data_IF_285544226103
#
_entry.id   IF_285544226103
#
_cell.length_a   1.000
_cell.length_b   1.000
_cell.length_c   1.000
_cell.angle_alpha   90.00
_cell.angle_beta   90.00
_cell.angle_gamma   90.00
#
_symmetry.space_group_name_H-M   'P 1'
#
loop_
_entity.id
_entity.type
_entity.pdbx_description
1 polymer ?
#
# COMPACT_ATOMS: atom_id res chain seq x y z
N UNK A 1 7.98 0.87 -24.39
CA UNK A 1 8.83 1.72 -23.44
C UNK A 1 7.97 2.99 -23.22
N UNK A 2 7.58 3.67 -22.14
CA UNK A 2 7.04 4.85 -21.85
C UNK A 2 8.17 6.12 -22.68
N UNK A 3 7.39 6.82 -23.20
CA UNK A 3 8.05 7.86 -23.88
C UNK A 3 8.38 9.09 -23.04
N UNK A 4 9.49 9.73 -23.22
CA UNK A 4 9.58 10.74 -22.26
C UNK A 4 10.02 10.65 -20.89
N UNK A 5 10.65 9.93 -20.41
CA UNK A 5 11.67 9.51 -19.59
C UNK A 5 12.76 10.43 -19.80
N UNK A 6 13.44 11.33 -18.03
CA UNK A 6 14.79 11.52 -18.30
C UNK A 6 15.60 11.06 -18.41
N UNK A 7 16.80 11.08 -18.79
CA UNK A 7 18.13 10.28 -18.66
C UNK A 7 18.62 9.74 -17.48
N UNK A 8 18.42 10.63 -16.03
CA UNK A 8 19.16 10.35 -14.94
C UNK A 8 17.88 10.89 -13.81
N UNK A 9 18.31 9.72 -13.30
CA UNK A 9 17.27 10.45 -11.65
C UNK A 9 17.42 11.55 -11.02
N UNK A 10 16.80 12.57 -10.93
CA UNK A 10 17.04 13.76 -10.35
C UNK A 10 16.61 13.50 -8.88
N UNK A 11 16.75 12.68 -7.93
CA UNK A 11 16.85 12.27 -6.72
C UNK A 11 17.97 11.55 -6.84
N UNK A 12 18.97 10.60 -7.15
CA UNK A 12 20.21 9.61 -6.80
C UNK A 12 21.07 10.03 -8.26
N UNK A 13 20.65 10.87 -9.63
CA UNK A 13 21.41 10.47 -10.40
C UNK A 13 21.77 9.14 -11.20
N UNK A 14 21.26 8.15 -10.48
CA UNK A 14 21.28 7.06 -11.60
C UNK A 14 20.71 7.12 -13.06
N UNK A 15 20.89 6.46 -13.91
CA UNK A 15 20.18 5.61 -15.03
C UNK A 15 18.87 5.81 -15.04
N UNK A 16 17.57 6.55 -15.57
CA UNK A 16 16.45 6.56 -15.34
C UNK A 16 15.94 5.60 -15.91
N UNK A 17 15.44 4.23 -16.50
CA UNK A 17 14.75 3.14 -16.59
C UNK A 17 13.68 3.03 -15.69
N UNK A 18 12.39 2.36 -16.30
CA UNK A 18 11.83 1.66 -15.64
C UNK A 18 11.75 1.18 -14.38
N UNK A 19 12.99 0.29 -14.16
CA UNK A 19 13.44 -0.79 -12.91
C UNK A 19 13.54 0.56 -11.63
N UNK A 20 14.66 1.07 -12.25
CA UNK A 20 14.72 2.36 -11.54
C UNK A 20 14.03 3.37 -10.77
N UNK A 21 13.09 3.49 -11.91
CA UNK A 21 11.67 4.24 -11.24
C UNK A 21 10.91 4.18 -10.32
N UNK A 22 10.80 2.32 -10.32
CA UNK A 22 9.65 1.82 -9.91
C UNK A 22 10.36 1.60 -8.36
N UNK A 23 11.68 1.49 -8.28
CA UNK A 23 12.21 0.87 -7.32
C UNK A 23 13.20 1.89 -6.15
N UNK A 24 13.52 3.22 -6.87
CA UNK A 24 14.49 4.25 -6.26
C UNK A 24 13.78 4.81 -4.83
N UNK A 25 14.65 4.89 -3.79
CA UNK A 25 13.69 5.28 -2.39
C UNK A 25 13.51 6.98 -2.04
N UNK A 26 14.05 8.09 -3.54
CA UNK A 26 14.26 9.25 -3.45
C UNK A 26 12.86 9.71 -3.58
N UNK A 27 12.24 11.07 -2.79
CA UNK A 27 11.73 11.62 -3.18
C UNK A 27 10.32 10.94 -2.75
N UNK A 28 10.49 9.70 -1.79
CA UNK A 28 9.63 9.08 -1.28
C UNK A 28 8.18 8.38 -1.82
N UNK A 29 8.16 8.36 -3.26
CA UNK A 29 7.36 8.33 -4.35
C UNK A 29 7.04 6.83 -3.78
N UNK A 30 8.01 6.05 -3.31
CA UNK A 30 7.12 4.02 -3.22
C UNK A 30 6.68 4.40 -2.12
N UNK A 31 6.85 5.08 -0.89
CA UNK A 31 5.68 5.38 0.32
C UNK A 31 4.54 5.80 -0.29
N UNK A 32 4.63 6.74 -1.23
CA UNK A 32 3.33 7.61 -1.82
C UNK A 32 2.32 6.53 -2.39
N UNK A 33 3.32 5.91 -3.26
CA UNK A 33 2.52 4.96 -4.54
C UNK A 33 2.17 3.91 -3.48
N UNK A 34 2.68 3.01 -2.71
CA UNK A 34 1.29 2.33 -1.71
C UNK A 34 0.73 2.68 -0.89
N UNK A 35 0.44 4.29 -0.03
CA UNK A 35 -0.30 4.75 -0.34
C UNK A 35 -1.74 5.26 -0.66
N UNK A 36 -1.70 5.07 -2.05
CA UNK A 36 -2.52 5.36 -2.80
C UNK A 36 -3.46 3.64 -3.01
N UNK A 37 -2.67 2.66 -2.89
CA UNK A 37 -3.22 1.31 -2.88
C UNK A 37 -3.78 1.32 -1.84
N UNK A 38 -3.17 1.70 -0.18
CA UNK A 38 -3.89 1.56 0.50
C UNK A 38 -5.79 2.33 0.96
N UNK A 39 -4.91 3.35 0.55
CA UNK A 39 -6.27 4.35 0.72
C UNK A 39 -7.61 3.94 -0.24
N UNK A 40 -7.12 3.42 -1.08
CA UNK A 40 -8.17 2.40 -2.24
C UNK A 40 -8.72 1.45 -1.28
N UNK A 41 -7.89 0.44 -0.83
CA UNK A 41 -8.68 -0.44 0.04
C UNK A 41 -9.23 -0.47 1.52
N UNK A 42 -8.86 0.85 1.88
CA UNK A 42 -9.38 1.43 2.92
C UNK A 42 -10.42 1.97 2.39
N UNK A 43 -10.91 2.82 1.49
CA UNK A 43 -12.36 2.66 1.42
C UNK A 43 -13.06 2.11 0.55
N UNK A 44 -12.82 1.01 0.17
CA UNK A 44 -13.39 -0.30 0.02
C UNK A 44 -13.94 -1.03 1.13
N UNK A 45 -13.01 -1.07 1.80
CA UNK A 45 -13.83 -1.39 2.97
C UNK A 45 -14.51 -1.21 3.76
N UNK A 46 -14.41 0.40 4.24
CA UNK A 46 -15.11 1.21 4.49
C UNK A 46 -16.29 0.94 3.87
N UNK A 47 -16.81 0.87 2.46
CA UNK A 47 -18.26 0.85 2.48
C UNK A 47 -18.58 -0.75 2.31
N UNK A 48 -17.55 -1.57 2.58
CA UNK A 48 -18.17 -3.02 2.49
C UNK A 48 -18.80 -3.51 4.58
N UNK A 49 -17.85 -2.86 5.37
CA UNK A 49 -17.93 -3.33 6.63
C UNK A 49 -18.51 -2.03 7.54
N UNK A 50 -17.54 -0.86 6.69
CA UNK A 50 -17.79 0.22 7.51
C UNK A 50 -16.58 0.05 8.79
N UNK A 51 -16.14 1.42 9.59
CA UNK A 51 -15.45 1.85 10.47
C UNK A 51 -13.82 1.54 9.98
N UNK A 52 -13.43 1.56 8.53
CA UNK A 52 -12.05 1.52 8.10
C UNK A 52 -10.94 2.31 8.95
N UNK A 53 -10.05 2.08 9.37
CA UNK A 53 -9.38 2.88 10.14
C UNK A 53 -7.92 2.59 9.06
N UNK A 54 -7.12 3.77 8.81
CA UNK A 54 -6.13 3.75 8.60
C UNK A 54 -4.63 4.39 9.35
N UNK A 55 -3.02 3.59 9.34
CA UNK A 55 -2.54 3.47 10.28
C UNK A 55 -2.82 3.20 11.76
N UNK A 56 -3.18 1.83 11.73
CA UNK A 56 -3.69 1.45 13.47
C UNK A 56 -2.23 1.28 14.02
N UNK A 57 -1.95 1.61 15.18
CA UNK A 57 -1.20 1.27 15.67
C UNK A 57 -1.33 0.11 16.68
N UNK A 58 -0.64 -1.48 15.95
CA UNK A 58 -0.64 -2.74 16.64
C UNK A 58 -0.06 -3.07 18.08
N UNK A 59 1.39 -2.31 18.41
CA UNK A 59 2.28 -1.86 19.20
C UNK A 59 2.92 -0.73 19.41
N UNK A 60 2.42 -0.40 20.60
CA UNK A 60 3.22 1.16 20.65
C UNK A 60 4.66 0.79 21.05
N UNK A 61 5.41 1.92 20.96
CA UNK A 61 6.80 1.84 20.91
C UNK A 61 7.14 1.75 22.55
N UNK A 62 7.98 1.15 22.86
CA UNK A 62 8.86 0.54 24.16
C UNK A 62 10.23 1.04 24.08
N UNK A 63 10.82 1.17 25.16
CA UNK A 63 12.51 1.82 25.15
C UNK A 63 13.43 1.22 24.00
N UNK A 64 13.07 -0.51 23.88
CA UNK A 64 13.71 -1.01 23.02
C UNK A 64 13.50 -1.27 21.86
N UNK A 65 12.23 -1.28 21.25
CA UNK A 65 11.33 -1.29 19.62
C UNK A 65 10.48 -0.16 19.50
N UNK A 66 10.91 0.04 17.97
CA UNK A 66 9.75 1.24 17.47
C UNK A 66 8.54 0.76 17.19
N UNK A 67 7.53 1.91 17.68
CA UNK A 67 5.97 1.76 17.33
C UNK A 67 5.37 0.35 16.21
N UNK A 68 4.67 -0.41 16.02
CA UNK A 68 4.60 -1.14 15.07
C UNK A 68 3.25 -0.85 14.48
N UNK A 69 2.94 -0.28 13.14
CA UNK A 69 1.81 0.74 12.64
C UNK A 69 1.51 -0.70 11.35
N UNK A 70 0.09 -0.81 11.49
CA UNK A 70 -0.26 -1.45 10.06
C UNK A 70 -0.71 -0.32 9.37
N UNK A 71 -1.27 -0.56 8.17
CA UNK A 71 -1.84 0.27 7.07
C UNK A 71 -3.32 0.48 7.26
N UNK A 72 -3.93 -0.70 7.14
CA UNK A 72 -5.46 -0.58 8.06
C UNK A 72 -5.71 -1.60 8.69
N UNK A 73 -7.23 -1.22 9.66
CA UNK A 73 -7.96 -1.95 10.41
C UNK A 73 -8.88 -1.81 9.76
N UNK A 74 -9.88 -2.85 9.54
CA UNK A 74 -11.17 -2.77 9.27
C UNK A 74 -11.69 -4.25 10.38
N UNK A 75 -13.06 -4.15 10.91
CA UNK A 75 -13.73 -4.94 11.37
C UNK A 75 -14.57 -6.22 10.84
N UNK A 76 -14.48 -7.62 11.43
CA UNK A 76 -15.44 -8.27 10.84
C UNK A 76 -15.25 -8.68 9.50
N UNK A 77 -13.84 -8.19 8.69
CA UNK A 77 -13.57 -8.77 7.21
C UNK A 77 -13.49 -10.77 7.56
N UNK A 78 -12.72 -10.89 8.37
CA UNK A 78 -12.49 -12.39 8.39
C UNK A 78 -14.21 -13.16 9.35
N UNK A 79 -13.62 -12.40 10.28
CA UNK A 79 -14.78 -13.14 11.67
C UNK A 79 -15.43 -11.48 12.70
N UNK A 80 -16.74 -11.48 12.22
CA UNK A 80 -17.50 -10.82 12.33
C UNK A 80 -16.94 -10.17 14.00
N UNK A 81 -16.59 -11.03 15.15
CA UNK A 81 -16.29 -9.78 16.02
C UNK A 81 -15.00 -9.30 16.21
N UNK A 82 -14.15 -9.68 15.60
CA UNK A 82 -12.89 -9.78 15.34
C UNK A 82 -12.31 -8.62 14.12
N UNK A 83 -11.20 -7.69 14.93
CA UNK A 83 -10.64 -6.92 13.89
C UNK A 83 -9.51 -7.83 13.00
N UNK A 84 -9.12 -7.57 11.75
CA UNK A 84 -8.49 -7.78 10.75
C UNK A 84 -7.22 -6.38 10.49
N UNK A 85 -6.32 -6.81 10.26
CA UNK A 85 -5.49 -5.29 10.23
C UNK A 85 -4.29 -6.23 8.75
N UNK A 86 -4.35 -5.32 8.25
CA UNK A 86 -4.03 -5.38 6.60
C UNK A 86 -2.79 -4.13 6.81
N UNK A 87 -1.54 -4.88 5.57
CA UNK A 87 -0.30 -4.07 5.12
C UNK A 87 -0.41 -4.06 3.50
N UNK A 88 -0.19 -3.15 3.15
CA UNK A 88 -0.24 -3.17 1.54
C UNK A 88 1.33 -2.83 1.23
N UNK A 89 1.53 -3.99 0.05
CA UNK A 89 3.10 -4.07 -1.01
C UNK A 89 3.01 -4.09 -2.10
N UNK A 90 3.20 -3.30 -3.27
CA UNK A 90 3.38 -3.21 -4.59
C UNK A 90 4.94 -3.56 -4.80
N UNK A 91 5.12 -4.66 -5.54
CA UNK A 91 6.49 -5.18 -5.72
C UNK A 91 6.41 -5.01 -7.84
N UNK A 92 7.78 -4.18 -7.98
CA UNK A 92 7.80 -4.55 -9.56
C UNK A 92 9.04 -6.21 -9.53
N UNK A 93 7.97 -6.69 -10.29
CA UNK A 93 8.05 -8.26 -10.35
C UNK A 93 9.40 -8.27 -11.66
N UNK A 94 9.79 -7.21 -12.71
CA UNK A 94 10.23 -7.52 -13.74
C UNK A 94 11.97 -6.83 -12.54
N UNK A 95 12.32 -6.79 -11.53
CA UNK A 95 13.46 -5.89 -10.78
C UNK A 95 14.55 -6.75 -11.31
N UNK A 96 15.49 -6.13 -11.61
CA UNK A 96 16.97 -7.42 -12.21
C UNK A 96 17.30 -8.50 -10.92
N UNK A 97 16.66 -8.09 -9.60
CA UNK A 97 16.56 -9.01 -8.54
C UNK A 97 15.87 -10.31 -8.24
N UNK A 98 14.96 -10.08 -9.37
CA UNK A 98 13.65 -10.99 -9.49
C UNK A 98 14.11 -11.55 -10.67
N UNK A 99 14.97 -11.48 -11.71
CA UNK A 99 14.87 -12.17 -13.01
C UNK A 99 14.92 -13.21 -13.33
N UNK A 100 14.82 -14.23 -12.15
CA UNK A 100 14.82 -15.92 -11.67
C UNK A 100 13.60 -16.37 -11.21
N UNK A 101 12.84 -15.60 -10.74
CA UNK A 101 11.86 -16.08 -9.72
C UNK A 101 10.51 -15.17 -10.16
N UNK A 102 9.75 -17.11 -10.51
CA UNK A 102 8.29 -16.08 -11.39
C UNK A 102 7.70 -15.33 -9.62
N UNK A 103 6.74 -14.77 -9.89
CA UNK A 103 5.51 -14.43 -9.30
C UNK A 103 4.67 -14.69 -8.32
N UNK A 104 4.52 -15.92 -8.51
CA UNK A 104 4.27 -16.65 -7.29
C UNK A 104 5.00 -16.45 -6.05
N UNK A 105 6.65 -16.81 -6.58
CA UNK A 105 7.13 -17.48 -5.43
C UNK A 105 8.05 -15.46 -4.81
N UNK A 106 7.88 -14.57 -6.05
CA UNK A 106 8.54 -12.89 -4.97
C UNK A 106 7.08 -12.47 -4.27
N UNK A 107 5.56 -12.89 -4.53
CA UNK A 107 4.58 -12.70 -4.01
C UNK A 107 4.42 -13.56 -2.81
N UNK A 108 5.19 -14.79 -2.45
CA UNK A 108 4.85 -15.80 -1.16
C UNK A 108 6.08 -14.99 -0.24
N UNK A 109 7.25 -14.71 -1.11
CA UNK A 109 8.37 -14.03 0.22
C UNK A 109 7.96 -13.23 0.71
N UNK A 110 7.05 -11.71 0.05
CA UNK A 110 6.70 -10.94 0.36
C UNK A 110 5.98 -10.95 1.70
N UNK A 111 4.82 -11.85 1.07
CA UNK A 111 3.74 -11.85 2.49
C UNK A 111 4.22 -12.62 3.31
N UNK A 112 4.88 -13.34 3.44
CA UNK A 112 5.88 -13.98 4.82
C UNK A 112 6.26 -13.33 5.29
N UNK A 113 7.45 -12.70 4.86
CA UNK A 113 8.11 -11.63 5.14
C UNK A 113 7.10 -9.77 5.99
N UNK A 114 6.24 -9.93 6.08
CA UNK A 114 4.87 -9.50 6.27
C UNK A 114 3.66 -10.35 7.41
N UNK A 115 3.85 -11.58 7.36
CA UNK A 115 3.32 -12.53 8.08
C UNK A 115 4.42 -12.51 9.79
N UNK A 116 5.70 -12.96 9.41
CA UNK A 116 6.69 -12.50 10.21
C UNK A 116 6.52 -11.50 11.44
N UNK A 117 6.50 -10.24 10.53
CA UNK A 117 6.29 -9.12 10.88
C UNK A 117 4.99 -8.68 11.68
N UNK A 118 3.88 -8.82 11.76
CA UNK A 118 2.48 -8.73 12.20
C UNK A 118 1.90 -9.59 12.82
N UNK A 119 2.01 -10.50 12.37
CA UNK A 119 1.28 -11.46 13.47
C UNK A 119 0.96 -11.83 14.80
N UNK A 120 2.09 -12.02 15.17
CA UNK A 120 1.99 -12.01 17.01
C UNK A 120 1.08 -10.54 17.46
N UNK A 121 1.56 -9.71 16.92
CA UNK A 121 1.02 -8.13 17.25
C UNK A 121 -0.30 -8.00 16.61
N UNK A 122 -0.84 -8.76 15.72
CA UNK A 122 -2.24 -8.54 15.49
C UNK A 122 -3.04 -9.77 16.50
N UNK A 123 -2.24 -10.89 16.89
CA UNK A 123 -2.78 -11.52 17.80
C UNK A 123 -3.18 -11.20 19.04
N UNK A 124 -2.31 -10.56 19.80
CA UNK A 124 -2.20 -9.77 20.80
C UNK A 124 -3.36 -9.24 21.38
N UNK A 125 -3.92 -8.39 20.11
CA UNK A 125 -5.24 -7.57 19.97
C UNK A 125 -5.60 -8.34 19.60
N UNK A 126 -6.27 -9.54 19.64
CA UNK A 126 -7.57 -10.40 19.45
C UNK A 126 -7.35 -10.32 17.72
N UNK A 127 -6.93 -9.74 16.95
CA UNK A 127 -7.02 -9.43 15.42
C UNK A 127 -6.43 -10.58 14.80
N UNK A 128 -6.41 -10.24 13.04
CA UNK A 128 -5.99 -10.95 12.44
C UNK A 128 -5.19 -10.40 11.44
N UNK A 129 -3.78 -10.70 11.00
CA UNK A 129 -3.47 -9.98 9.48
C UNK A 129 -3.09 -10.34 8.88
N UNK A 130 -3.47 -9.39 7.22
CA UNK A 130 -2.96 -10.23 5.99
C UNK A 130 -2.62 -9.34 4.85
N UNK A 131 -1.55 -9.53 4.84
CA UNK A 131 -0.75 -9.14 3.72
C UNK A 131 -1.54 -8.77 2.10
N UNK A 132 -1.52 -7.64 1.78
CA UNK A 132 -2.18 -7.06 0.39
C UNK A 132 -1.50 -6.70 -0.53
N UNK A 133 -0.46 -7.58 -0.87
CA UNK A 133 0.42 -7.63 -1.74
C UNK A 133 0.16 -7.75 -3.34
N UNK A 134 0.47 -7.01 -4.29
CA UNK A 134 0.35 -6.58 -5.35
C UNK A 134 1.63 -6.39 -6.53
N UNK A 135 1.35 -6.85 -7.31
CA UNK A 135 2.86 -6.68 -8.55
C UNK A 135 2.46 -4.98 -9.27
N UNK A 136 3.26 -4.55 -9.91
CA UNK A 136 3.18 -2.96 -10.67
C UNK A 136 2.52 -3.51 -11.93
N UNK A 137 2.18 -3.87 -12.26
CA UNK A 137 1.38 -4.59 -13.46
C UNK A 137 -0.28 -5.36 -12.79
N UNK A 138 -0.61 -5.06 -11.28
CA UNK A 138 -1.88 -5.46 -11.21
C UNK A 138 -1.89 -7.09 -10.56
N UNK A 139 -0.92 -8.14 -10.81
CA UNK A 139 -1.34 -9.66 -9.94
C UNK A 139 -1.15 -9.08 -8.68
N UNK A 140 -2.18 -9.95 -8.06
CA UNK A 140 -2.25 -10.20 -6.96
C UNK A 140 -1.87 -11.73 -6.14
N UNK A 141 -1.57 -11.33 -4.99
CA UNK A 141 -1.22 -12.40 -4.43
C UNK A 141 -2.38 -13.06 -3.69
N UNK A 142 -2.31 -14.19 -3.19
CA UNK A 142 -3.66 -15.02 -2.58
C UNK A 142 -4.53 -14.56 -2.01
N UNK A 143 -3.78 -13.83 -1.03
CA UNK A 143 -4.58 -13.14 0.75
C UNK A 143 -5.22 -11.94 -0.12
N UNK A 144 -4.93 -11.14 -0.71
CA UNK A 144 -5.46 -10.05 -1.43
C UNK A 144 -6.56 -10.26 -1.93
N UNK A 145 -6.58 -11.51 -3.13
CA UNK A 145 -7.01 -11.82 -4.25
C UNK A 145 -8.39 -12.40 -3.16
N UNK A 146 -8.16 -12.99 -1.75
CA UNK A 146 -9.40 -13.36 -1.08
C UNK A 146 -9.90 -12.26 -0.55
N UNK A 147 -9.16 -11.27 0.05
CA UNK A 147 -9.90 -10.02 0.58
C UNK A 147 -10.54 -9.80 -0.17
N UNK A 148 -10.12 -9.31 -2.06
CA UNK A 148 -10.93 -8.86 -2.54
C UNK A 148 -12.40 -9.36 -3.00
N UNK A 149 -11.89 -10.88 -3.29
CA UNK A 149 -13.51 -11.69 -2.88
C UNK A 149 -14.60 -11.68 -2.34
N UNK A 150 -14.16 -11.41 -0.78
CA UNK A 150 -15.01 -11.05 0.06
C UNK A 150 -15.48 -9.69 0.47
N UNK A 151 -14.68 -8.82 -0.17
CA UNK A 151 -15.12 -7.42 -0.33
C UNK A 151 -16.26 -7.40 -1.10
N UNK A 152 -15.74 -7.95 -2.18
CA UNK A 152 -17.25 -8.19 -3.35
C UNK A 152 -18.31 -8.78 -3.47
N UNK A 153 -17.79 -9.82 -2.17
CA UNK A 153 -19.45 -10.06 -1.82
C UNK A 153 -20.57 -9.77 -0.80
N UNK A 154 -19.42 -9.29 -0.06
CA UNK A 154 -20.19 -8.48 0.86
C UNK A 154 -21.25 -6.90 0.25
N UNK A 155 -20.13 -6.35 -0.81
CA UNK A 155 -20.84 -5.62 -1.47
C UNK A 155 -21.92 -5.80 -2.30
N UNK A 156 -21.90 -6.74 -2.53
CA UNK A 156 -22.86 -7.20 -3.68
C UNK A 156 -24.27 -7.65 -3.15
N UNK A 157 -24.17 -8.03 -1.81
CA UNK A 157 -25.17 -8.69 -1.40
C UNK A 157 -25.80 -6.96 -0.38
N UNK A 158 -25.25 -6.06 0.15
CA UNK A 158 -25.06 -4.86 0.73
C UNK A 158 -25.92 -4.29 -0.67
N UNK A 159 -25.15 -4.28 -2.25
CA UNK A 159 -25.78 -2.76 -3.16
C UNK A 159 -26.56 -3.83 -3.65
N UNK A 160 -27.33 -5.33 -4.17
CA UNK A 160 -28.52 -6.13 -4.14
C UNK A 160 -28.07 -5.95 -5.91
N UNK A 161 -26.76 -6.29 -6.14
CA UNK A 161 -25.82 -6.51 -7.59
C UNK A 161 -25.48 -7.88 -7.64
N UNK A 162 -25.23 -7.77 -8.72
CA UNK A 162 -24.66 -9.54 -9.23
C UNK A 162 -23.04 -9.58 -8.77
N UNK A 163 -22.43 -10.49 -8.12
CA UNK A 163 -21.37 -10.42 -7.64
C UNK A 163 -20.21 -9.96 -8.72
N UNK A 164 -20.31 -10.83 -10.08
CA UNK A 164 -19.56 -10.57 -11.38
C UNK A 164 -19.93 -9.29 -11.43
N UNK A 165 -20.43 -8.66 -11.76
CA UNK A 165 -20.40 -6.91 -11.90
C UNK A 165 -19.75 -5.96 -10.63
N UNK A 166 -19.78 -6.46 -9.24
CA UNK A 166 -19.32 -5.96 -7.65
C UNK A 166 -17.45 -6.31 -8.05
N UNK A 167 -17.10 -7.37 -8.12
CA UNK A 167 -16.09 -8.18 -8.08
C UNK A 167 -14.88 -7.91 -9.23
N UNK A 168 -16.14 -7.20 -10.54
CA UNK A 168 -15.17 -6.59 -11.55
C UNK A 168 -14.91 -4.79 -10.92
N UNK A 169 -15.68 -4.37 -10.91
CA UNK A 169 -15.91 -3.05 -10.37
C UNK A 169 -14.83 -2.86 -9.12
N UNK A 170 -14.93 -3.48 -7.98
CA UNK A 170 -13.83 -3.53 -7.20
C UNK A 170 -12.19 -3.82 -7.66
N UNK A 171 -11.90 -4.98 -8.79
CA UNK A 171 -10.93 -5.26 -9.72
C UNK A 171 -10.33 -3.92 -10.01
N UNK A 172 -11.54 -3.27 -10.71
CA UNK A 172 -11.33 -1.90 -11.75
C UNK A 172 -10.74 -0.88 -11.16
N UNK A 173 -11.11 -0.47 -9.50
CA UNK A 173 -10.95 0.48 -8.43
C UNK A 173 -9.02 0.34 -8.36
N UNK A 174 -8.95 -0.82 -7.94
CA UNK A 174 -7.60 -1.37 -7.30
C UNK A 174 -6.41 -1.43 -8.59
N UNK A 175 -7.20 -1.97 -9.68
CA UNK A 175 -6.18 -2.00 -10.66
C UNK A 175 -5.60 -0.22 -11.25
N UNK A 176 -7.14 0.85 -11.05
CA UNK A 176 -6.36 2.02 -11.17
C UNK A 176 -5.83 2.82 -10.04
N UNK A 177 -5.78 1.99 -8.91
CA UNK A 177 -4.85 2.60 -7.80
C UNK A 177 -3.36 1.93 -7.96
N UNK A 178 -3.20 1.03 -8.45
CA UNK A 178 -1.77 0.64 -9.09
C UNK A 178 -1.03 1.40 -10.14
N UNK A 179 -2.32 1.38 -10.69
CA UNK A 179 -1.96 2.57 -12.10
C UNK A 179 -1.65 3.75 -11.27
N UNK A 180 -1.80 4.40 -10.45
CA UNK A 180 -1.98 5.63 -10.02
C UNK A 180 -0.19 5.85 -9.26
N UNK A 181 -0.01 4.16 -8.43
CA UNK A 181 0.92 4.44 -7.90
C UNK A 181 2.75 3.96 -8.64
N UNK A 182 2.37 3.01 -10.08
CA UNK A 182 3.47 3.55 -10.47
C UNK A 182 3.37 4.53 -11.46
N UNK A 183 2.64 5.10 -12.36
CA UNK A 183 2.57 6.61 -12.47
C UNK A 183 3.14 7.58 -12.02
N UNK A 184 3.08 8.17 -10.41
CA UNK A 184 3.84 8.37 -9.25
C UNK A 184 5.38 8.43 -9.67
N UNK A 185 5.93 7.06 -9.80
CA UNK A 185 6.96 6.21 -9.65
C UNK A 185 7.53 6.97 -10.56
N UNK A 186 7.06 6.76 -11.94
CA UNK A 186 7.51 7.10 -13.55
C UNK A 186 7.26 8.82 -13.57
N UNK A 187 6.67 9.22 -13.10
CA UNK A 187 6.47 10.57 -13.92
C UNK A 187 7.10 11.76 -13.01
N UNK A 188 7.12 11.82 -11.39
CA UNK A 188 7.12 12.44 -10.03
C UNK A 188 8.22 12.97 -10.23
N UNK A 189 8.77 14.63 -9.61
CA UNK A 189 10.32 14.32 -9.13
C UNK A 189 10.82 13.68 -8.09
N UNK A 190 11.47 13.36 -7.77
CA UNK A 190 12.40 12.70 -6.38
C UNK A 190 13.29 13.91 -5.81
N UNK A 191 13.37 15.34 -6.25
CA UNK A 191 13.63 16.28 -5.91
C UNK A 191 12.71 16.84 -4.56
N UNK A 192 13.85 17.24 -3.17
CA UNK A 192 12.72 17.88 -2.26
C UNK A 192 12.63 19.27 -2.87
N UNK A 193 11.27 19.47 -3.38
CA UNK A 193 11.00 20.97 -3.36
C UNK A 193 10.94 21.79 -2.44
N UNK A 194 11.88 22.83 -1.64
CA UNK A 194 11.72 23.57 -0.24
C UNK A 194 10.38 24.27 -1.52
N UNK A 195 9.38 24.85 -0.28
CA UNK A 195 8.48 25.97 -0.40
C UNK A 195 9.48 26.90 0.32
N UNK A 196 9.38 28.37 -0.67
CA UNK A 196 9.81 29.07 0.48
C UNK A 196 9.06 29.86 1.99
N UNK A 197 10.01 29.46 2.68
CA UNK A 197 8.99 29.57 3.88
C UNK A 197 8.32 30.89 4.22
N UNK A 198 7.34 31.40 4.42
CA UNK A 198 6.69 32.44 5.17
C UNK A 198 7.38 32.39 6.59
N UNK A 199 8.46 33.44 6.81
CA UNK A 199 8.98 33.70 7.35
C UNK A 199 8.04 34.46 8.61
N UNK A 200 7.23 33.33 9.51
CA UNK A 200 6.69 33.77 10.13
C UNK A 200 6.79 34.72 11.51
N UNK A 201 7.19 36.00 11.47
CA UNK A 201 7.41 36.94 11.93
C UNK A 201 6.59 37.00 13.55
N UNK A 202 7.64 36.13 14.37
CA UNK A 202 7.19 36.84 15.91
C UNK A 202 8.25 36.39 16.78
N UNK A 203 9.48 37.35 16.77
CA UNK A 203 10.52 37.46 18.15
C UNK A 203 9.54 39.08 18.36
N UNK A 204 8.87 38.14 19.24
CA UNK A 204 8.76 39.17 20.39
C UNK A 204 9.46 39.47 21.49
N UNK A 205 10.18 40.71 21.42
CA UNK A 205 10.79 41.09 22.24
C UNK A 205 11.00 40.75 23.81
N UNK A 206 12.45 40.71 24.43
CA UNK A 206 12.38 40.71 25.66
C UNK A 206 13.78 41.46 26.00
N UNK A 207 13.44 42.62 26.52
CA UNK A 207 14.60 43.57 26.85
C UNK A 207 13.88 43.95 28.12
#
# INVERSE_FOLDING_TARGET
MPEGLPRFCDGCGAAFDINHALNCKKGGLVKRGHDHLRDCCAKLGDMAWGGATTEPVLREADGSLPALIADIKIQGVWDSERPAFFDTRIVNADAASYSSQDWDTTACAAAREKHAKYDRAAEDLRGSFTPLVSSCEGALHSEFAMFVKRLAFTLSEKWDRPYSQVVGWARTKLQLATIRAVNLRLRCSRRKLRCLGAEDGATLSSQ
#
